data_IF_304759062008
#
_entry.id   IF_304759062008
#
_cell.length_a   1.000
_cell.length_b   1.000
_cell.length_c   1.000
_cell.angle_alpha   90.00
_cell.angle_beta   90.00
_cell.angle_gamma   90.00
#
_symmetry.space_group_name_H-M   'P 1'
#
loop_
_entity.id
_entity.type
_entity.pdbx_description
1 polymer ?
#
# COMPACT_ATOMS: atom_id res chain seq x y z
N UNK A 1 12.78 -23.48 -12.51
CA UNK A 1 13.83 -22.63 -11.56
C UNK A 1 12.94 -22.04 -10.79
N UNK A 2 12.78 -22.17 -9.61
CA UNK A 2 12.28 -21.31 -8.42
C UNK A 2 12.45 -20.00 -9.31
N UNK A 3 11.50 -18.93 -9.57
CA UNK A 3 11.88 -17.56 -9.48
C UNK A 3 12.28 -16.69 -8.17
N UNK A 4 12.97 -16.25 -7.70
CA UNK A 4 13.85 -15.65 -7.25
C UNK A 4 13.47 -14.21 -7.03
N UNK A 5 12.67 -13.70 -5.50
CA UNK A 5 12.60 -12.44 -5.73
C UNK A 5 13.91 -11.51 -5.34
N UNK A 6 14.03 -10.38 -5.90
CA UNK A 6 15.12 -9.37 -5.81
C UNK A 6 15.13 -8.75 -3.85
N UNK A 7 13.89 -8.64 -3.70
CA UNK A 7 13.67 -8.59 -2.22
C UNK A 7 13.62 -9.21 -0.94
N UNK A 8 14.03 -9.30 0.11
CA UNK A 8 13.54 -10.59 1.17
C UNK A 8 12.23 -10.22 1.47
N UNK A 9 11.86 -8.81 2.00
CA UNK A 9 10.38 -8.11 2.76
C UNK A 9 10.49 -7.08 1.93
N UNK A 10 8.73 -6.98 1.49
CA UNK A 10 8.67 -5.79 0.94
C UNK A 10 7.16 -5.58 1.62
N UNK A 11 6.94 -4.35 1.40
CA UNK A 11 5.21 -3.73 1.83
C UNK A 11 4.72 -2.60 0.33
N UNK A 12 3.84 -3.51 0.28
CA UNK A 12 2.66 -3.08 -0.75
C UNK A 12 1.54 -2.37 -0.62
N UNK A 13 1.66 -1.40 -0.94
CA UNK A 13 0.69 0.14 -0.43
C UNK A 13 -0.52 -0.24 -1.19
N UNK A 14 -1.85 -0.11 -1.24
CA UNK A 14 -2.76 -0.03 -2.49
C UNK A 14 -3.47 0.89 -2.12
N UNK A 15 -3.74 1.83 -3.14
CA UNK A 15 -5.26 2.76 -2.65
C UNK A 15 -6.92 2.09 -3.08
N UNK A 16 -7.33 2.11 -1.80
CA UNK A 16 -8.41 1.96 -1.75
C UNK A 16 -9.33 1.90 -2.69
N UNK A 17 -9.13 2.76 -3.31
CA UNK A 17 -9.81 3.05 -4.86
C UNK A 17 -9.63 2.41 -5.95
N UNK A 18 -8.68 1.07 -6.06
CA UNK A 18 -8.22 0.30 -6.72
C UNK A 18 -9.06 -1.03 -6.26
N UNK A 19 -9.34 -0.88 -5.71
CA UNK A 19 -10.74 -1.88 -4.94
C UNK A 19 -12.20 -1.89 -5.48
N UNK A 20 -12.25 -0.40 -6.03
CA UNK A 20 -13.84 0.16 -5.93
C UNK A 20 -14.18 -0.63 -7.19
N UNK A 21 -13.55 -0.57 -8.55
CA UNK A 21 -13.30 -0.73 -9.69
C UNK A 21 -14.19 0.25 -10.22
N UNK A 22 -14.91 0.29 -11.65
CA UNK A 22 -15.64 1.43 -12.11
C UNK A 22 -16.96 2.24 -11.73
N UNK A 23 -17.17 0.64 -10.65
CA UNK A 23 -18.29 1.65 -9.55
C UNK A 23 -18.00 2.59 -8.78
N UNK A 24 -16.43 2.82 -8.66
CA UNK A 24 -16.06 3.87 -7.87
C UNK A 24 -16.08 4.01 -6.40
N UNK A 25 -17.21 2.94 -6.09
CA UNK A 25 -17.51 3.21 -4.27
C UNK A 25 -17.63 1.31 -3.69
N UNK A 26 -17.17 1.16 -2.45
CA UNK A 26 -17.05 0.01 -2.17
C UNK A 26 -16.03 -0.97 -2.62
N UNK A 27 -16.33 -2.31 -1.87
CA UNK A 27 -15.45 -3.56 -2.61
C UNK A 27 -15.93 -3.82 -3.83
N UNK A 28 -15.25 -3.98 -4.90
CA UNK A 28 -15.28 -5.14 -5.73
C UNK A 28 -14.99 -6.58 -5.88
N UNK A 29 -15.77 -7.83 -5.85
CA UNK A 29 -15.33 -8.80 -5.63
C UNK A 29 -14.36 -9.24 -6.89
N UNK A 30 -14.04 -8.95 -8.12
CA UNK A 30 -13.89 -9.64 -9.40
C UNK A 30 -12.23 -8.89 -8.97
N UNK A 31 -12.19 -7.50 -8.24
CA UNK A 31 -10.93 -6.94 -8.41
C UNK A 31 -10.38 -6.78 -7.07
N UNK A 32 -11.12 -7.30 -5.81
CA UNK A 32 -10.22 -8.09 -4.81
C UNK A 32 -9.94 -9.11 -4.66
N UNK A 33 -10.21 -10.23 -5.43
CA UNK A 33 -9.68 -11.76 -6.35
C UNK A 33 -8.83 -11.25 -6.84
N UNK A 34 -8.75 -10.57 -8.13
CA UNK A 34 -7.08 -10.50 -8.99
C UNK A 34 -6.48 -10.23 -8.10
N UNK A 35 -6.19 -8.83 -7.04
CA UNK A 35 -5.02 -8.48 -6.15
C UNK A 35 -4.75 -9.60 -5.61
N UNK A 36 -5.75 -10.37 -4.80
CA UNK A 36 -5.36 -11.82 -4.12
C UNK A 36 -4.39 -12.22 -4.57
N UNK A 37 -4.86 -12.89 -5.87
CA UNK A 37 -3.82 -13.76 -6.70
C UNK A 37 -2.66 -13.72 -7.18
N UNK A 38 -2.44 -11.98 -7.53
CA UNK A 38 -1.43 -11.37 -7.51
C UNK A 38 -0.42 -11.42 -6.24
N UNK A 39 -0.88 -11.09 -5.09
CA UNK A 39 -0.38 -11.16 -3.98
C UNK A 39 -0.11 -12.81 -3.18
N UNK A 40 -1.06 -13.77 -3.46
CA UNK A 40 -0.41 -14.92 -3.60
C UNK A 40 0.56 -15.53 -4.19
N UNK A 41 0.50 -15.18 -5.51
CA UNK A 41 1.59 -15.67 -6.48
C UNK A 41 3.32 -15.07 -5.83
N UNK A 42 3.22 -13.88 -5.51
CA UNK A 42 4.41 -13.41 -4.48
C UNK A 42 4.81 -13.79 -3.20
N UNK A 43 3.64 -14.28 -2.35
CA UNK A 43 3.48 -15.35 -1.11
C UNK A 43 4.11 -16.47 -1.54
N UNK A 44 4.02 -17.10 -2.72
CA UNK A 44 4.68 -18.35 -3.17
C UNK A 44 6.66 -18.35 -3.40
N UNK A 45 6.74 -17.00 -3.42
CA UNK A 45 8.07 -16.47 -4.02
C UNK A 45 8.91 -16.36 -2.78
N UNK A 46 9.51 -16.92 -2.79
CA UNK A 46 10.54 -16.87 -0.98
C UNK A 46 10.21 -15.08 -0.63
N UNK A 47 9.74 -14.77 -0.57
CA UNK A 47 9.04 -13.00 -0.14
C UNK A 47 8.02 -13.16 0.87
N UNK A 48 8.85 -12.33 1.65
CA UNK A 48 8.07 -11.74 2.75
C UNK A 48 7.13 -10.58 2.58
N UNK A 49 5.74 -10.55 2.54
CA UNK A 49 4.58 -9.42 2.06
C UNK A 49 4.08 -8.80 3.20
N UNK A 50 4.02 -8.12 3.47
CA UNK A 50 3.12 -6.80 3.86
C UNK A 50 2.55 -6.00 3.48
N UNK A 51 1.21 -5.96 3.53
CA UNK A 51 -0.37 -5.37 2.67
C UNK A 51 -0.82 -4.01 3.03
N UNK A 52 -1.13 -2.74 3.07
CA UNK A 52 -1.56 -1.43 3.49
C UNK A 52 -2.55 -1.12 2.67
N UNK A 53 -4.07 -1.16 2.58
CA UNK A 53 -4.99 -0.95 1.97
C UNK A 53 -5.84 0.57 2.31
N UNK A 54 -5.57 1.70 1.21
CA UNK A 54 -6.14 2.53 2.17
C UNK A 54 -7.59 2.29 1.94
N UNK A 55 -8.80 3.41 2.66
CA UNK A 55 -9.75 3.13 2.85
C UNK A 55 -10.61 4.34 1.28
N UNK A 56 -10.26 4.78 0.81
CA UNK A 56 -10.68 5.59 0.24
C UNK A 56 -12.05 5.21 -0.96
N UNK A 57 -12.27 4.19 -1.14
CA UNK A 57 -13.07 3.66 -1.66
C UNK A 57 -14.65 3.31 -0.43
N UNK A 58 -14.49 3.84 0.52
CA UNK A 58 -15.76 3.44 1.18
C UNK A 58 -16.03 4.86 1.99
N UNK A 59 -14.60 5.50 2.55
CA UNK A 59 -15.10 7.06 3.34
C UNK A 59 -13.61 7.18 3.41
N UNK A 60 -13.52 8.90 2.76
CA UNK A 60 -12.89 9.88 2.51
C UNK A 60 -13.02 11.14 4.14
N UNK A 61 -11.68 10.79 4.52
CA UNK A 61 -11.49 11.79 6.11
C UNK A 61 -11.58 13.20 5.65
N UNK A 62 -11.45 13.62 4.65
CA UNK A 62 -10.97 14.83 4.51
C UNK A 62 -12.63 15.47 3.53
N UNK A 63 -13.67 14.74 3.02
CA UNK A 63 -14.69 14.52 2.56
C UNK A 63 -15.72 14.97 3.71
N UNK A 64 -15.48 13.77 5.04
CA UNK A 64 -16.20 13.99 6.00
C UNK A 64 -15.85 15.50 6.63
N UNK A 65 -15.10 15.36 7.02
CA UNK A 65 -14.39 17.29 7.35
C UNK A 65 -14.87 18.55 6.60
N UNK A 66 -14.81 18.30 5.00
CA UNK A 66 -15.65 19.05 4.41
C UNK A 66 -17.12 19.69 4.75
N UNK A 67 -18.17 18.56 5.06
CA UNK A 67 -19.24 18.56 5.11
C UNK A 67 -19.74 18.80 6.60
N UNK A 68 -18.24 19.12 7.26
CA UNK A 68 -18.71 19.83 8.73
C UNK A 68 -18.49 18.44 9.79
N UNK A 69 -18.13 17.65 9.74
CA UNK A 69 -17.88 16.86 10.70
C UNK A 69 -16.36 16.94 11.78
N UNK A 70 -16.42 16.36 12.19
CA UNK A 70 -14.94 16.28 12.93
C UNK A 70 -13.89 16.04 12.47
N UNK A 71 -12.77 16.25 12.09
CA UNK A 71 -11.97 15.81 11.48
C UNK A 71 -11.41 14.46 11.83
N UNK A 72 -11.38 14.55 13.52
CA UNK A 72 -10.91 12.90 14.36
C UNK A 72 -11.42 11.86 14.07
N UNK A 73 -12.98 12.33 13.89
CA UNK A 73 -14.36 11.55 13.60
C UNK A 73 -14.67 10.71 12.48
N UNK A 74 -13.41 12.18 11.36
CA UNK A 74 -14.30 11.79 10.39
C UNK A 74 -13.01 10.77 9.32
N UNK A 75 -11.96 10.59 9.96
CA UNK A 75 -10.34 9.86 10.08
C UNK A 75 -10.64 8.17 10.62
N UNK A 76 -11.21 8.12 11.74
CA UNK A 76 -11.43 7.46 12.31
C UNK A 76 -12.44 6.43 11.43
N UNK A 77 -13.38 7.11 10.80
CA UNK A 77 -13.94 6.10 10.01
C UNK A 77 -13.16 5.66 8.78
N UNK A 78 -12.57 6.95 7.97
CA UNK A 78 -11.54 6.41 7.17
C UNK A 78 -10.46 4.91 8.03
N UNK A 79 -10.03 4.97 8.86
CA UNK A 79 -9.42 4.03 9.83
C UNK A 79 -10.57 2.77 9.73
N UNK A 80 -11.68 2.55 9.95
CA UNK A 80 -12.50 1.52 9.86
C UNK A 80 -12.71 1.15 8.54
N UNK A 81 -12.84 1.91 7.35
CA UNK A 81 -12.87 1.82 6.19
C UNK A 81 -11.56 0.42 5.26
N UNK A 82 -10.32 0.92 6.36
CA UNK A 82 -9.30 0.51 5.51
C UNK A 82 -9.79 -1.32 6.40
N UNK A 83 -9.68 -1.49 7.60
CA UNK A 83 -10.39 -2.54 8.08
C UNK A 83 -11.59 -3.78 7.27
N UNK A 84 -12.12 -2.96 6.57
CA UNK A 84 -13.30 -3.50 6.15
C UNK A 84 -12.38 -4.17 4.80
N UNK A 85 -11.76 -3.13 3.94
CA UNK A 85 -10.67 -3.69 2.78
C UNK A 85 -9.64 -4.61 3.65
N UNK A 86 -9.18 -4.49 4.39
CA UNK A 86 -8.41 -5.76 4.96
C UNK A 86 -9.24 -7.26 5.18
N UNK A 87 -10.08 -7.21 5.75
CA UNK A 87 -10.94 -8.11 6.02
C UNK A 87 -11.56 -9.10 4.20
N UNK A 88 -11.86 -8.06 3.57
CA UNK A 88 -12.37 -8.48 2.29
C UNK A 88 -10.77 -9.49 1.49
N UNK A 89 -10.07 -8.66 1.80
CA UNK A 89 -8.69 -8.97 0.85
C UNK A 89 -7.93 -10.30 1.86
N UNK A 90 -8.32 -9.92 2.87
CA UNK A 90 -7.33 -11.81 3.97
C UNK A 90 -8.36 -13.01 3.73
N UNK A 91 -10.02 -12.77 3.32
CA UNK A 91 -10.62 -13.33 2.82
C UNK A 91 -10.70 -14.17 1.89
N UNK A 92 -10.06 -13.41 0.63
CA UNK A 92 -9.76 -13.66 -0.48
C UNK A 92 -8.26 -14.24 -0.60
N UNK A 93 -7.39 -13.98 -0.12
CA UNK A 93 -6.34 -14.99 0.47
C UNK A 93 -6.21 -16.45 0.83
N UNK A 94 -7.20 -16.13 1.96
CA UNK A 94 -7.37 -17.96 2.58
C UNK A 94 -8.36 -18.48 1.29
N UNK A 95 -8.63 -18.02 0.81
CA UNK A 95 -9.67 -18.66 -0.44
C UNK A 95 -8.62 -19.41 -1.35
N UNK A 96 -7.50 -19.02 -1.46
CA UNK A 96 -6.31 -19.13 -2.46
C UNK A 96 -5.19 -20.07 -1.75
N UNK A 97 -5.84 -20.54 -0.61
CA UNK A 97 -4.62 -21.25 0.24
C UNK A 97 -3.19 -20.50 1.21
N UNK A 98 -4.15 -19.47 0.82
CA UNK A 98 -2.67 -18.35 1.08
C UNK A 98 -2.55 -17.74 2.74
N UNK A 99 -1.71 -18.28 3.53
CA UNK A 99 -1.80 -17.90 4.78
C UNK A 99 -1.99 -16.33 5.07
N UNK A 100 -2.88 -16.25 5.84
CA UNK A 100 -3.12 -14.40 5.97
C UNK A 100 -3.07 -13.97 7.45
N UNK A 101 -2.64 -12.79 7.69
CA UNK A 101 -3.16 -12.01 9.10
C UNK A 101 -3.60 -10.79 8.99
N UNK A 102 -4.33 -10.60 9.83
CA UNK A 102 -5.00 -8.71 9.79
C UNK A 102 -4.22 -8.37 10.76
N UNK A 103 -3.41 -7.29 11.16
CA UNK A 103 -3.16 -6.26 12.54
C UNK A 103 -3.41 -5.19 12.36
N UNK A 104 -4.07 -4.81 13.16
CA UNK A 104 -5.37 -3.25 13.18
C UNK A 104 -4.43 -2.58 14.72
N UNK A 105 -4.05 -1.63 14.20
CA UNK A 105 -3.57 -0.15 15.21
C UNK A 105 -4.78 0.12 15.76
N UNK A 106 -5.89 -0.06 15.72
CA UNK A 106 -6.54 0.15 16.46
C UNK A 106 -7.29 -1.17 17.43
N UNK A 107 -7.30 -1.34 18.80
CA UNK A 107 -8.06 -2.60 19.42
C UNK A 107 -9.36 -3.29 19.13
N UNK A 108 -9.37 -4.42 18.49
CA UNK A 108 -10.76 -4.70 18.22
C UNK A 108 -10.35 -6.53 18.04
N UNK A 109 -9.94 -7.08 18.95
CA UNK A 109 -9.68 -8.57 19.29
C UNK A 109 -10.87 -9.20 18.29
N UNK A 110 -11.82 -8.99 18.36
CA UNK A 110 -13.23 -9.93 18.23
C UNK A 110 -12.65 -9.99 16.37
N UNK A 111 -12.35 -9.24 15.71
CA UNK A 111 -12.10 -8.95 14.20
C UNK A 111 -10.64 -9.22 13.82
N UNK A 112 -9.86 -8.78 14.67
CA UNK A 112 -8.30 -8.61 14.17
C UNK A 112 -7.46 -8.84 14.97
N UNK A 113 -6.06 -8.81 14.51
CA UNK A 113 -4.88 -9.29 16.19
C UNK A 113 -4.46 -7.76 16.57
N UNK A 114 -4.16 -7.17 17.37
CA UNK A 114 -3.60 -6.04 17.62
C UNK A 114 -2.59 -6.03 17.02
N UNK A 115 -1.80 -4.73 16.23
CA UNK A 115 -0.29 -4.70 15.86
C UNK A 115 0.82 -4.86 17.07
N UNK A 116 1.22 -5.64 17.06
CA UNK A 116 2.14 -5.64 17.40
C UNK A 116 3.99 -5.78 17.09
N UNK A 117 4.88 -4.87 16.76
CA UNK A 117 6.21 -4.61 15.56
C UNK A 117 6.38 -6.49 16.08
N UNK A 118 7.24 -6.66 17.02
CA UNK A 118 7.36 -8.67 16.88
C UNK A 118 6.55 -9.29 16.25
N UNK A 119 5.38 -9.52 16.72
CA UNK A 119 3.97 -10.66 16.53
C UNK A 119 4.09 -9.97 14.57
N UNK A 120 4.16 -8.91 14.30
CA UNK A 120 4.21 -8.67 12.40
C UNK A 120 5.41 -9.19 11.97
N UNK A 121 6.39 -9.36 12.48
CA UNK A 121 7.75 -9.59 11.95
C UNK A 121 7.84 -11.27 12.04
N UNK A 122 6.63 -11.94 13.01
CA UNK A 122 7.12 -13.33 12.98
C UNK A 122 6.28 -14.14 12.49
N UNK A 123 5.33 -13.33 12.08
CA UNK A 123 3.80 -13.56 10.81
C UNK A 123 4.71 -13.59 9.53
N UNK A 124 5.85 -12.53 8.86
CA UNK A 124 6.44 -12.18 8.08
C UNK A 124 7.58 -13.42 7.80
N UNK A 125 8.19 -13.62 9.32
CA UNK A 125 8.87 -15.05 9.27
C UNK A 125 8.61 -16.41 8.75
N UNK A 126 7.35 -16.04 8.88
CA UNK A 126 6.55 -17.50 9.19
C UNK A 126 5.97 -17.89 7.24
N UNK A 127 6.33 -16.70 6.39
CA UNK A 127 5.83 -16.95 5.05
C UNK A 127 4.21 -16.72 5.35
N UNK A 128 3.87 -15.65 6.42
CA UNK A 128 2.26 -15.34 6.30
C UNK A 128 2.31 -14.11 5.78
N UNK A 129 1.32 -13.76 4.97
CA UNK A 129 1.04 -12.12 4.43
C UNK A 129 0.22 -11.95 5.11
N UNK A 130 0.89 -10.35 5.61
CA UNK A 130 0.55 -9.76 6.80
C UNK A 130 -0.25 -8.32 6.05
N UNK A 131 -1.43 -7.65 6.59
CA UNK A 131 -2.13 -6.80 6.45
C UNK A 131 -2.26 -5.68 7.60
N UNK A 132 -1.76 -4.73 7.53
CA UNK A 132 -1.92 -3.63 7.89
C UNK A 132 -3.00 -3.04 8.38
N UNK A 133 -4.34 -2.83 9.39
CA UNK A 133 -5.15 -2.03 8.89
C UNK A 133 -5.53 -1.10 10.14
N UNK A 134 -6.65 -0.02 10.20
CA UNK A 134 -6.63 0.87 10.86
C UNK A 134 -5.22 2.07 11.18
N UNK A 135 -4.54 2.20 9.71
CA UNK A 135 -3.68 3.52 9.46
C UNK A 135 -2.40 2.92 10.92
N UNK A 136 -2.18 4.24 11.34
CA UNK A 136 -1.29 4.22 12.44
C UNK A 136 -2.14 4.14 13.97
N UNK A 137 -3.56 4.29 13.79
CA UNK A 137 -4.27 4.33 14.97
C UNK A 137 -4.87 5.47 15.42
N UNK A 138 -3.97 6.90 14.87
CA UNK A 138 -4.34 7.88 15.64
C UNK A 138 -4.66 8.78 14.33
N UNK A 139 -5.38 9.96 14.44
CA UNK A 139 -6.22 10.90 13.23
C UNK A 139 -5.13 11.74 12.54
N UNK A 140 -5.42 12.51 11.60
CA UNK A 140 -4.58 13.17 10.79
C UNK A 140 -3.18 12.84 9.88
N UNK A 141 -2.84 11.11 10.04
CA UNK A 141 -2.31 10.55 9.03
C UNK A 141 -2.71 9.85 7.91
N UNK A 142 -2.19 10.01 7.02
CA UNK A 142 -2.35 9.38 5.73
C UNK A 142 -2.19 7.83 5.52
N UNK A 143 -3.04 7.08 4.47
CA UNK A 143 -1.92 5.65 4.46
C UNK A 143 -0.29 5.72 3.85
N UNK A 144 -0.44 6.49 3.22
CA UNK A 144 1.04 6.72 2.86
C UNK A 144 2.23 7.18 4.24
N UNK A 145 1.52 7.60 4.53
CA UNK A 145 2.37 8.03 6.30
C UNK A 145 2.55 6.33 7.04
N UNK A 146 1.50 5.56 6.99
CA UNK A 146 1.15 4.63 7.55
C UNK A 146 2.19 3.38 6.61
N UNK A 147 2.29 3.90 5.66
CA UNK A 147 3.23 2.45 4.50
C UNK A 147 4.78 2.87 4.70
N UNK A 148 4.87 4.15 5.28
CA UNK A 148 6.51 4.60 5.55
C UNK A 148 7.17 3.68 6.97
N UNK A 149 6.01 4.19 7.89
CA UNK A 149 6.26 3.72 9.06
C UNK A 149 6.53 2.31 9.80
N UNK A 150 4.94 1.45 8.93
CA UNK A 150 5.18 0.27 8.96
C UNK A 150 6.38 -0.56 8.36
N UNK A 151 7.02 0.07 6.76
CA UNK A 151 8.31 -0.45 6.21
C UNK A 151 9.30 -0.23 7.07
N UNK A 152 9.36 0.86 7.71
CA UNK A 152 10.78 1.21 8.77
C UNK A 152 10.75 0.04 9.86
N UNK A 153 9.91 -0.46 10.41
CA UNK A 153 8.91 -1.45 11.99
C UNK A 153 9.32 -2.58 11.74
N UNK A 154 8.90 -2.80 10.10
CA UNK A 154 9.41 -4.65 9.99
C UNK A 154 10.66 -4.24 9.15
N UNK A 155 11.11 -3.44 8.76
CA UNK A 155 12.10 -3.30 8.15
C UNK A 155 12.38 -4.03 6.89
N UNK A 156 11.42 -3.60 5.87
CA UNK A 156 10.92 -3.77 4.99
C UNK A 156 12.09 -3.21 3.57
N UNK A 157 12.42 -3.90 2.83
CA UNK A 157 13.31 -3.65 1.49
C UNK A 157 12.82 -2.52 0.94
N UNK A 158 11.98 -2.42 0.29
CA UNK A 158 11.32 -0.93 -0.28
C UNK A 158 9.72 -1.56 -0.04
N UNK A 159 8.85 -0.21 -0.09
CA UNK A 159 7.47 -0.01 -0.62
C UNK A 159 7.11 -0.38 -2.02
N UNK A 160 6.87 -1.31 -2.45
CA UNK A 160 5.36 -0.99 -3.18
C UNK A 160 4.51 -0.42 -3.39
N UNK A 161 4.26 0.86 -4.57
CA UNK A 161 3.49 1.28 -4.35
C UNK A 161 2.77 1.04 -5.23
N UNK A 162 1.44 0.84 -5.51
CA UNK A 162 0.72 0.59 -6.63
C UNK A 162 -0.68 1.84 -6.60
N UNK A 163 0.08 2.26 -7.71
CA UNK A 163 -1.39 2.97 -8.06
C UNK A 163 -2.04 2.74 -9.21
N UNK A 164 -3.39 3.23 -9.32
CA UNK A 164 -4.74 2.69 -10.42
C UNK A 164 -4.38 4.05 -11.26
N UNK A 165 -4.52 3.12 -12.66
CA UNK A 165 -4.32 4.20 -13.87
C UNK A 165 -3.14 4.94 -14.32
N UNK A 166 -1.84 4.99 -13.48
CA UNK A 166 -0.70 5.68 -13.27
C UNK A 166 0.49 4.54 -13.35
N UNK A 167 1.18 4.93 -14.18
CA UNK A 167 2.46 3.88 -14.26
C UNK A 167 4.15 4.28 -13.74
N UNK A 168 3.96 5.09 -12.94
CA UNK A 168 5.02 5.98 -12.85
C UNK A 168 4.69 7.08 -12.01
N UNK A 169 5.76 7.98 -11.90
CA UNK A 169 5.97 9.42 -11.70
C UNK A 169 6.19 9.56 -12.69
N UNK A 170 5.80 11.33 -12.67
CA UNK A 170 5.98 12.33 -14.30
C UNK A 170 6.23 13.61 -13.66
N UNK A 171 6.38 13.94 -14.72
CA UNK A 171 7.21 15.76 -14.15
C UNK A 171 5.93 16.34 -14.34
N UNK A 172 5.02 16.09 -14.61
CA UNK A 172 3.56 16.75 -14.61
C UNK A 172 2.24 15.95 -15.00
N UNK A 173 1.24 16.28 -14.64
CA UNK A 173 0.07 15.20 -14.88
C UNK A 173 -0.01 14.89 -16.31
N UNK A 174 0.25 13.86 -16.73
CA UNK A 174 0.38 13.69 -18.71
C UNK A 174 -0.79 13.68 -19.41
N UNK A 175 -2.05 13.65 -18.48
CA UNK A 175 -3.46 14.23 -19.43
C UNK A 175 -3.54 15.35 -19.07
N UNK A 176 -2.67 16.72 -17.91
CA UNK A 176 -3.41 18.05 -19.10
C UNK A 176 -1.80 18.75 -19.88
N UNK A 177 -0.67 18.01 -19.73
CA UNK A 177 0.17 18.41 -20.16
C UNK A 177 1.20 17.25 -21.02
N UNK A 178 0.93 17.30 -22.44
CA UNK A 178 1.60 16.85 -23.57
C UNK A 178 2.98 16.41 -23.31
N UNK A 179 3.75 17.33 -23.04
CA UNK A 179 5.25 16.99 -22.55
C UNK A 179 5.69 16.76 -21.15
N UNK A 180 5.08 16.03 -20.80
CA UNK A 180 5.07 15.14 -19.23
C UNK A 180 5.60 13.80 -19.98
N UNK A 181 6.80 13.69 -18.77
CA UNK A 181 7.37 12.55 -19.17
C UNK A 181 7.64 12.15 -17.87
N UNK A 182 8.03 10.34 -17.81
CA UNK A 182 8.11 9.37 -16.69
C UNK A 182 9.14 9.47 -16.30
N UNK A 183 9.63 9.41 -14.95
CA UNK A 183 11.04 9.40 -14.78
C UNK A 183 11.22 7.73 -14.44
N UNK A 184 12.33 7.46 -14.60
CA UNK A 184 12.84 5.82 -14.26
C UNK A 184 13.27 5.67 -13.34
N UNK A 185 14.07 6.96 -12.59
CA UNK A 185 14.36 6.86 -11.39
C UNK A 185 14.38 8.73 -10.70
N UNK A 186 14.02 8.21 -9.60
CA UNK A 186 14.02 9.69 -8.70
C UNK A 186 14.65 9.68 -7.42
N UNK A 187 15.51 10.92 -6.92
CA UNK A 187 15.68 10.61 -5.42
C UNK A 187 14.77 11.33 -4.70
N UNK A 188 14.88 10.95 -3.28
CA UNK A 188 13.23 11.55 -2.14
C UNK A 188 13.58 13.00 -2.68
N UNK A 189 15.07 13.49 -2.48
CA UNK A 189 15.28 15.01 -2.36
C UNK A 189 14.68 15.34 -3.63
N UNK A 190 14.85 15.03 -4.98
CA UNK A 190 14.14 15.63 -6.21
C UNK A 190 12.65 15.40 -6.09
N UNK A 191 11.75 14.51 -5.85
CA UNK A 191 10.70 14.12 -5.43
C UNK A 191 10.44 15.45 -5.05
N UNK A 192 10.88 15.64 -3.64
CA UNK A 192 10.35 16.93 -2.74
C UNK A 192 10.66 18.28 -3.51
N UNK A 193 11.63 18.75 -3.88
CA UNK A 193 12.16 20.03 -4.36
C UNK A 193 10.92 20.20 -5.98
N UNK A 194 10.83 18.95 -6.78
CA UNK A 194 9.90 19.55 -7.84
C UNK A 194 8.41 19.34 -7.27
N UNK A 195 8.34 19.25 -6.32
CA UNK A 195 6.75 18.86 -5.69
C UNK A 195 5.64 17.96 -6.41
N UNK A 196 6.57 16.91 -6.74
CA UNK A 196 5.86 15.55 -7.21
C UNK A 196 4.82 14.58 -6.24
N UNK A 197 3.69 14.81 -6.95
CA UNK A 197 2.51 14.06 -6.00
C UNK A 197 2.77 12.89 -5.87
N UNK A 198 3.58 12.08 -5.11
CA UNK A 198 3.78 10.72 -4.81
C UNK A 198 3.03 9.95 -3.98
N UNK A 199 3.42 10.73 -2.92
CA UNK A 199 2.96 10.70 -1.36
C UNK A 199 2.87 11.73 -0.76
N UNK A 200 1.82 11.65 0.80
CA UNK A 200 2.18 12.87 1.39
C UNK A 200 3.46 13.31 1.50
N UNK A 201 3.59 14.84 2.39
CA UNK A 201 5.24 14.95 2.23
C UNK A 201 5.65 14.81 3.91
N UNK A 202 5.09 14.14 4.50
CA UNK A 202 4.71 13.39 6.09
C UNK A 202 5.79 12.18 5.78
N UNK A 203 4.76 11.59 4.58
CA UNK A 203 5.53 10.09 4.41
C UNK A 203 6.91 9.84 3.58
N UNK A 204 7.05 10.88 2.56
CA UNK A 204 8.39 11.52 1.33
C UNK A 204 9.80 11.36 2.23
N UNK A 205 9.33 12.60 3.59
CA UNK A 205 10.27 12.59 4.41
C UNK A 205 10.97 11.95 5.62
N UNK A 206 10.06 11.45 5.69
CA UNK A 206 10.06 9.78 7.17
C UNK A 206 10.77 8.32 5.94
N UNK A 207 10.50 8.45 4.47
CA UNK A 207 11.25 7.32 3.85
C UNK A 207 12.62 7.82 3.60
N UNK A 208 12.41 9.69 3.19
CA UNK A 208 14.07 9.94 2.94
C UNK A 208 15.19 9.81 4.17
N UNK A 209 14.54 9.96 4.78
CA UNK A 209 15.12 9.58 6.25
C UNK A 209 15.85 8.63 6.77
N UNK A 210 14.92 7.56 7.01
CA UNK A 210 14.97 6.29 6.79
C UNK A 210 15.54 5.23 5.45
N UNK A 211 16.14 6.15 4.77
CA UNK A 211 16.72 5.41 3.12
C UNK A 211 15.86 4.34 3.05
N UNK A 212 14.24 4.26 2.94
CA UNK A 212 13.46 3.44 2.20
C UNK A 212 13.47 3.72 0.91
N UNK A 213 13.61 2.78 0.16
CA UNK A 213 13.01 2.58 -1.36
C UNK A 213 11.80 2.69 -1.72
N UNK A 214 11.49 3.42 -2.97
CA UNK A 214 9.67 3.60 -3.10
C UNK A 214 9.80 2.94 -4.55
N UNK A 215 9.00 2.04 -5.06
CA UNK A 215 8.89 1.67 -6.78
C UNK A 215 7.65 1.88 -6.49
N UNK A 216 7.02 2.86 -7.61
CA UNK A 216 5.49 4.03 -8.19
C UNK A 216 5.24 2.81 -9.25
N UNK A 217 4.40 1.99 -9.58
CA UNK A 217 3.70 1.54 -10.62
C UNK A 217 2.53 0.80 -11.07
N UNK A 218 2.36 0.91 -12.11
CA UNK A 218 0.38 0.68 -11.80
C UNK A 218 -0.13 -0.76 -11.75
N UNK A 219 -0.76 -0.99 -10.91
CA UNK A 219 -1.39 -2.30 -10.23
C UNK A 219 -2.70 -2.55 -11.48
N UNK A 220 -2.93 -1.95 -12.28
CA UNK A 220 -3.73 -2.44 -13.09
C UNK A 220 -3.65 -3.30 -14.19
N UNK A 221 -2.68 -3.74 -14.64
CA UNK A 221 -1.96 -4.73 -15.01
C UNK A 221 -1.28 -5.80 -14.64
N UNK A 222 -1.87 -7.05 -15.19
CA UNK A 222 -1.95 -8.24 -14.25
C UNK A 222 -0.25 -8.97 -14.28
N UNK A 223 0.09 -9.37 -13.06
CA UNK A 223 1.90 -9.46 -12.61
C UNK A 223 2.58 -8.08 -12.63
N UNK A 224 1.96 -7.11 -13.01
CA UNK A 224 2.67 -6.06 -12.07
C UNK A 224 3.38 -6.03 -10.66
N UNK A 225 2.60 -6.97 -9.76
CA UNK A 225 3.25 -6.73 -8.31
C UNK A 225 4.19 -8.09 -8.31
N UNK A 226 4.30 -9.12 -9.42
CA UNK A 226 5.21 -9.49 -8.94
C UNK A 226 6.48 -9.47 -9.91
N UNK A 227 6.26 -8.64 -11.52
CA UNK A 227 7.27 -8.23 -11.91
C UNK A 227 8.46 -7.04 -10.89
N UNK A 228 7.33 -5.85 -10.18
CA UNK A 228 8.04 -5.40 -8.70
C UNK A 228 8.72 -6.04 -7.92
N UNK A 229 7.99 -6.71 -7.40
CA UNK A 229 8.93 -8.15 -6.58
C UNK A 229 10.48 -8.46 -7.16
N UNK A 230 10.55 -8.95 -8.18
CA UNK A 230 11.68 -9.54 -8.95
C UNK A 230 12.40 -8.44 -9.17
N UNK A 231 12.03 -7.09 -8.99
CA UNK A 231 13.00 -5.90 -9.81
C UNK A 231 13.01 -5.59 -11.13
N UNK A 232 12.16 -6.05 -11.79
CA UNK A 232 12.09 -5.32 -12.85
C UNK A 232 12.11 -3.92 -12.70
N UNK A 233 12.09 -3.02 -13.92
CA UNK A 233 12.51 -1.73 -14.49
C UNK A 233 10.93 -1.15 -14.65
N UNK A 234 9.84 -1.58 -13.96
CA UNK A 234 8.65 -0.98 -13.94
C UNK A 234 8.03 0.32 -12.92
N UNK A 235 7.65 1.09 -13.72
CA UNK A 235 7.60 2.07 -12.87
C UNK A 235 8.43 3.13 -12.58
N UNK A 236 8.52 3.93 -11.75
CA UNK A 236 9.78 4.86 -10.96
C UNK A 236 10.23 4.21 -9.95
N UNK A 237 11.87 3.79 -9.70
CA UNK A 237 11.96 3.87 -8.74
C UNK A 237 12.63 5.06 -8.16
N UNK A 238 12.50 5.27 -6.82
CA UNK A 238 13.00 6.21 -5.47
C UNK A 238 13.12 6.01 -4.92
N UNK A 239 15.05 6.35 -4.61
CA UNK A 239 15.90 6.49 -3.84
C UNK A 239 17.04 7.36 -3.22
N UNK A 240 17.48 7.28 -1.91
CA UNK A 240 18.26 8.17 -1.20
C UNK A 240 18.84 9.22 -2.47
#
# INVERSE_FOLDING_TARGET
MAQTSNYKRVVLKLSGEALAGDDGFGINPIIIKSVAQQVAEVAKMDCEIAVIVGGGNIWRGKTGSDLGMDRGAADYMGMLATVMNALALQDSLEQLECDTRVLTSIEMKQVAEPYIRRRAIRHLEKKRVVIFAAGIGNPYFSTDTTAALRAAEVEADVILMGKNNVDGVYSADPKVDPDAFKYEHLTHIQMLQEGLQVMDSTASSFCMDNNIPLNVFSITEEGNIKRAVMGEKIGTLITK
#
